data_IF_780089157865
#
_entry.id   IF_780089157865
#
_cell.length_a   1.000
_cell.length_b   1.000
_cell.length_c   1.000
_cell.angle_alpha   90.00
_cell.angle_beta   90.00
_cell.angle_gamma   90.00
#
_symmetry.space_group_name_H-M   'P 1'
#
loop_
_entity.id
_entity.type
_entity.pdbx_description
1 polymer ?
#
# COMPACT_ATOMS: atom_id res chain seq x y z
N UNK A 1 38.32 19.73 -19.87
CA UNK A 1 37.77 20.42 -19.34
C UNK A 1 35.90 19.91 -19.63
N UNK A 2 35.44 19.33 -20.34
CA UNK A 2 34.47 19.03 -20.58
C UNK A 2 33.59 17.49 -19.22
N UNK A 3 34.75 16.80 -19.13
CA UNK A 3 34.58 15.42 -18.52
C UNK A 3 33.72 15.62 -16.94
N UNK A 4 34.20 16.77 -16.48
CA UNK A 4 33.82 17.38 -14.86
C UNK A 4 32.26 17.52 -14.87
N UNK A 5 31.97 18.13 -15.65
CA UNK A 5 30.56 18.67 -15.60
C UNK A 5 29.40 17.43 -15.67
N UNK A 6 29.49 16.51 -16.59
CA UNK A 6 28.75 14.98 -16.83
C UNK A 6 28.81 14.39 -15.36
N UNK A 7 29.44 14.20 -14.07
CA UNK A 7 29.77 13.54 -13.60
C UNK A 7 28.97 14.00 -11.72
N UNK A 8 28.33 15.50 -12.01
CA UNK A 8 27.79 15.87 -10.72
C UNK A 8 26.40 15.40 -10.70
N UNK A 9 25.33 15.57 -11.97
CA UNK A 9 24.14 15.03 -12.08
C UNK A 9 23.62 13.96 -12.31
N UNK A 10 24.98 13.27 -12.08
CA UNK A 10 24.15 12.05 -12.39
C UNK A 10 24.72 10.63 -11.22
N UNK A 11 24.63 11.09 -9.75
CA UNK A 11 24.49 10.52 -8.65
C UNK A 11 22.77 10.58 -8.08
N UNK A 12 21.77 10.65 -8.94
CA UNK A 12 20.79 11.14 -8.13
C UNK A 12 19.61 9.83 -8.47
N UNK A 13 20.36 8.78 -9.69
CA UNK A 13 18.97 7.61 -10.05
C UNK A 13 20.00 6.37 -10.29
N UNK A 14 19.67 5.22 -9.79
CA UNK A 14 20.74 4.23 -10.21
C UNK A 14 19.51 3.40 -11.46
N UNK A 15 18.20 3.73 -11.76
CA UNK A 15 17.70 3.68 -12.81
C UNK A 15 18.07 4.83 -14.07
N UNK A 16 18.54 5.92 -13.80
CA UNK A 16 19.25 6.87 -15.21
C UNK A 16 20.47 6.05 -15.71
N UNK A 17 21.42 5.67 -14.49
CA UNK A 17 22.17 4.66 -14.86
C UNK A 17 22.59 3.86 -15.87
N UNK A 18 21.28 2.88 -15.68
CA UNK A 18 20.95 1.69 -16.40
C UNK A 18 20.67 1.94 -17.98
N UNK A 19 19.71 3.13 -18.13
CA UNK A 19 18.86 3.50 -19.04
C UNK A 19 20.40 4.70 -20.36
N UNK A 20 21.23 5.61 -19.65
CA UNK A 20 22.43 5.75 -20.28
C UNK A 20 23.57 5.01 -20.37
N UNK A 21 23.56 3.75 -19.71
CA UNK A 21 24.72 2.28 -19.97
C UNK A 21 23.73 1.68 -21.51
N UNK A 22 22.53 1.41 -21.81
CA UNK A 22 21.84 0.97 -22.68
C UNK A 22 22.11 1.81 -23.81
N UNK A 23 21.84 3.21 -23.89
CA UNK A 23 22.20 4.16 -24.84
C UNK A 23 23.62 4.08 -25.10
N UNK A 24 24.57 3.94 -24.35
CA UNK A 24 26.07 3.72 -24.61
C UNK A 24 26.19 2.50 -25.24
N UNK A 25 25.46 1.21 -24.72
CA UNK A 25 25.88 -0.19 -25.92
C UNK A 25 25.10 -0.10 -27.03
N UNK A 26 23.91 0.45 -27.24
CA UNK A 26 23.36 0.64 -28.41
C UNK A 26 23.90 1.59 -29.47
N UNK A 27 24.72 3.11 -29.06
CA UNK A 27 25.85 3.28 -29.54
C UNK A 27 27.09 3.27 -29.96
N UNK A 28 27.67 2.14 -29.36
CA UNK A 28 29.06 1.29 -29.47
C UNK A 28 28.71 0.66 -30.36
N UNK A 29 27.60 -0.39 -30.40
CA UNK A 29 27.04 -1.32 -31.14
C UNK A 29 26.81 -1.07 -32.36
N UNK A 30 26.32 0.09 -32.51
CA UNK A 30 26.19 0.98 -33.92
C UNK A 30 27.78 1.52 -34.76
N UNK A 31 28.78 1.54 -33.75
CA UNK A 31 29.65 1.88 -34.48
C UNK A 31 30.78 0.99 -34.28
N UNK A 32 30.68 0.08 -33.55
CA UNK A 32 31.58 -0.99 -33.67
C UNK A 32 30.77 -2.37 -33.26
N UNK A 33 30.58 -2.98 -34.59
CA UNK A 33 29.46 -4.04 -34.48
C UNK A 33 30.14 -5.63 -34.20
N UNK A 34 31.34 -5.78 -34.79
CA UNK A 34 31.98 -6.93 -35.01
C UNK A 34 32.94 -7.24 -33.33
N UNK A 35 32.60 -6.71 -32.60
CA UNK A 35 33.64 -7.23 -31.16
C UNK A 35 32.86 -8.01 -30.01
N UNK A 36 33.65 -9.26 -30.39
CA UNK A 36 32.98 -9.84 -29.59
C UNK A 36 32.87 -9.83 -27.91
N UNK A 37 34.15 -8.54 -27.30
CA UNK A 37 33.55 -8.37 -25.48
C UNK A 37 32.77 -7.63 -25.87
N UNK A 38 32.14 -6.67 -26.85
CA UNK A 38 30.87 -5.99 -26.36
C UNK A 38 29.64 -7.21 -26.40
N UNK A 39 29.83 -7.60 -27.29
CA UNK A 39 28.19 -8.70 -27.43
C UNK A 39 28.27 -9.82 -25.75
N UNK A 40 29.45 -9.92 -25.65
CA UNK A 40 29.41 -10.61 -24.28
C UNK A 40 28.87 -9.95 -23.39
N UNK A 41 29.80 -8.31 -22.96
CA UNK A 41 29.39 -7.36 -21.79
C UNK A 41 27.81 -7.06 -22.05
N UNK A 42 27.18 -6.77 -23.47
CA UNK A 42 25.73 -6.72 -23.36
C UNK A 42 24.80 -7.76 -23.20
N UNK A 43 25.32 -9.13 -23.31
CA UNK A 43 24.66 -10.17 -22.80
C UNK A 43 24.59 -10.64 -21.29
N UNK A 44 26.06 -9.98 -20.72
CA UNK A 44 25.55 -9.88 -18.97
C UNK A 44 24.72 -8.80 -18.69
N UNK A 45 24.58 -7.39 -19.16
CA UNK A 45 24.01 -6.82 -19.03
C UNK A 45 22.43 -7.36 -18.83
N UNK A 46 22.21 -7.51 -20.51
CA UNK A 46 20.50 -8.13 -20.83
C UNK A 46 20.33 -9.00 -19.30
N UNK A 47 21.07 -10.47 -18.81
CA UNK A 47 20.96 -11.14 -17.84
C UNK A 47 21.25 -10.66 -16.72
N UNK A 48 21.82 -10.02 -16.50
CA UNK A 48 21.29 -8.85 -14.88
C UNK A 48 20.51 -8.13 -15.11
N UNK A 49 19.91 -7.97 -15.93
CA UNK A 49 18.71 -6.67 -15.81
C UNK A 49 16.97 -7.72 -15.70
N UNK A 50 17.76 -9.30 -16.18
CA UNK A 50 16.77 -9.94 -15.99
C UNK A 50 16.31 -11.10 -14.91
N UNK A 51 17.16 -10.42 -13.88
CA UNK A 51 17.14 -10.75 -12.52
C UNK A 51 17.05 -10.02 -11.07
N UNK A 52 17.06 -8.10 -11.78
CA UNK A 52 17.01 -7.59 -10.73
C UNK A 52 15.40 -7.08 -10.76
N UNK A 53 15.06 -7.82 -9.03
CA UNK A 53 14.04 -7.64 -9.07
C UNK A 53 13.70 -6.32 -8.09
N UNK A 54 12.56 -5.43 -8.64
CA UNK A 54 12.85 -4.04 -7.80
C UNK A 54 12.34 -4.56 -6.22
N UNK A 55 12.96 -3.53 -5.29
CA UNK A 55 12.31 -4.44 -3.56
C UNK A 55 11.53 -3.42 -3.23
N UNK A 56 10.37 -3.87 -2.36
CA UNK A 56 9.94 -2.87 -1.71
C UNK A 56 9.75 -3.25 -0.60
N UNK A 57 9.20 -1.91 0.34
CA UNK A 57 9.42 -2.20 1.56
C UNK A 57 8.11 -1.08 2.83
N UNK A 58 7.43 -1.64 3.65
CA UNK A 58 5.82 -1.00 4.05
C UNK A 58 7.10 -0.78 5.37
N UNK A 59 6.08 0.55 5.51
CA UNK A 59 5.87 0.68 7.44
C UNK A 59 4.56 1.02 7.75
N UNK A 60 4.21 0.45 8.47
CA UNK A 60 2.98 0.42 9.01
C UNK A 60 2.21 0.95 10.30
N UNK A 61 1.50 1.94 10.22
CA UNK A 61 1.37 2.76 11.58
C UNK A 61 0.00 2.80 11.82
N UNK A 62 -0.67 2.52 12.78
CA UNK A 62 -2.20 2.59 13.07
C UNK A 62 -2.83 1.06 13.61
N UNK A 63 -3.68 1.18 13.32
CA UNK A 63 -4.77 -0.02 13.46
C UNK A 63 -4.83 -1.53 12.50
N UNK A 64 -5.75 -2.53 12.55
CA UNK A 64 -5.52 -3.55 11.85
C UNK A 64 -6.20 -3.32 10.20
N UNK A 65 -6.80 -2.15 10.31
CA UNK A 65 -7.47 -2.30 8.84
C UNK A 65 -6.21 -1.61 7.97
N UNK A 66 -5.29 -0.42 8.30
CA UNK A 66 -4.13 -0.51 8.07
C UNK A 66 -3.18 -1.51 7.67
N UNK A 67 -2.91 -2.34 8.90
CA UNK A 67 -2.34 -3.87 8.35
C UNK A 67 -2.98 -4.41 7.55
N UNK A 68 -4.49 -4.49 7.36
CA UNK A 68 -4.90 -5.61 6.16
C UNK A 68 -4.30 -4.32 4.52
N UNK A 69 -4.44 -3.20 4.67
CA UNK A 69 -4.26 -2.57 3.44
C UNK A 69 -2.86 -2.53 3.21
N UNK A 70 -2.10 -2.22 4.10
CA UNK A 70 -0.58 -3.06 3.88
C UNK A 70 -0.13 -4.29 3.10
N UNK A 71 -0.99 -4.95 3.66
CA UNK A 71 -0.66 -6.51 3.01
C UNK A 71 -1.26 -6.63 1.68
N UNK A 72 -2.60 -6.12 1.36
CA UNK A 72 -2.86 -6.04 0.47
C UNK A 72 -2.32 -5.29 -0.88
N UNK A 73 -1.35 -4.04 -0.32
CA UNK A 73 -0.82 -3.55 -1.15
C UNK A 73 0.39 -4.21 -1.59
N UNK A 74 1.37 -5.06 -0.59
CA UNK A 74 2.06 -5.86 -0.76
C UNK A 74 1.72 -6.71 -1.67
N UNK A 75 1.00 -7.47 -1.57
CA UNK A 75 0.59 -8.45 -2.64
C UNK A 75 0.47 -8.18 -3.90
N UNK A 76 -0.36 -6.86 -4.07
CA UNK A 76 -0.22 -5.90 -5.22
C UNK A 76 1.20 -5.54 -5.73
N UNK A 77 2.11 -5.15 -5.02
CA UNK A 77 3.21 -5.50 -5.90
C UNK A 77 4.06 -6.41 -6.36
N UNK A 78 3.97 -7.53 -5.11
CA UNK A 78 4.35 -8.68 -5.71
C UNK A 78 3.97 -9.44 -7.19
N UNK A 79 3.06 -9.39 -7.05
CA UNK A 79 1.72 -9.44 -8.85
C UNK A 79 2.73 -8.83 -9.69
N UNK A 80 2.86 -7.42 -9.18
CA UNK A 80 3.61 -6.87 -10.76
C UNK A 80 5.45 -6.82 -10.46
N UNK A 81 5.81 -7.72 -10.04
CA UNK A 81 7.01 -8.65 -10.35
C UNK A 81 8.20 -7.41 -9.17
N UNK A 82 7.61 -6.52 -8.24
CA UNK A 82 8.04 -6.71 -7.12
C UNK A 82 9.12 -7.61 -5.81
N UNK A 83 10.00 -7.63 -5.02
CA UNK A 83 10.43 -8.48 -4.12
C UNK A 83 9.92 -7.71 -3.03
N UNK A 84 9.25 -8.04 -1.97
CA UNK A 84 8.38 -7.18 -0.72
C UNK A 84 9.77 -7.78 0.40
N UNK A 85 10.59 -6.68 0.49
CA UNK A 85 11.84 -6.79 1.94
C UNK A 85 11.56 -6.28 2.70
N UNK A 86 12.32 -6.75 3.88
CA UNK A 86 11.98 -6.14 5.43
C UNK A 86 12.82 -4.77 5.52
N UNK A 87 12.51 -3.62 6.28
CA UNK A 87 12.99 -2.36 6.20
C UNK A 87 14.75 -2.45 6.57
N UNK A 88 15.50 -3.30 7.31
CA UNK A 88 16.36 -3.17 7.53
C UNK A 88 16.96 -3.68 6.09
N UNK A 89 16.68 -4.52 5.07
CA UNK A 89 17.26 -5.13 4.21
C UNK A 89 17.71 -4.00 2.81
N UNK A 90 17.32 -2.79 3.04
CA UNK A 90 17.08 -1.64 2.21
C UNK A 90 16.18 -1.64 0.41
N UNK A 91 15.76 -1.02 0.57
CA UNK A 91 14.69 -1.00 -1.05
C UNK A 91 14.78 -0.03 -2.11
N UNK A 92 14.32 -0.36 -3.31
CA UNK A 92 13.99 0.86 -4.06
C UNK A 92 12.80 1.80 -3.73
N UNK A 93 12.11 1.04 -2.88
CA UNK A 93 10.95 1.66 -3.15
C UNK A 93 10.57 1.60 -1.47
N UNK A 94 10.28 2.74 -0.91
CA UNK A 94 9.44 2.97 0.70
C UNK A 94 8.34 3.04 0.63
N UNK A 95 7.38 2.17 1.12
CA UNK A 95 5.78 3.05 1.59
C UNK A 95 5.50 3.16 3.20
N UNK A 96 5.71 4.36 3.37
CA UNK A 96 4.65 4.79 4.52
C UNK A 96 3.31 4.64 4.56
N UNK A 97 2.35 3.63 5.26
CA UNK A 97 1.53 3.61 5.58
C UNK A 97 0.99 4.14 6.29
N UNK A 98 0.44 5.20 6.93
CA UNK A 98 0.50 6.09 8.13
C UNK A 98 -0.96 6.24 9.10
N UNK A 99 -0.32 6.56 10.19
CA UNK A 99 -1.90 6.78 11.05
C UNK A 99 -2.27 8.14 11.53
N UNK A 100 -3.41 8.96 11.93
CA UNK A 100 -3.08 10.12 12.17
C UNK A 100 -4.37 9.80 13.65
N UNK A 101 -4.43 9.24 14.14
CA UNK A 101 -5.44 9.08 15.50
C UNK A 101 -4.58 9.49 16.35
N UNK A 102 -3.05 9.34 16.49
CA UNK A 102 -2.05 10.04 17.40
C UNK A 102 -1.14 10.81 16.69
N UNK A 103 -1.05 12.11 17.41
CA UNK A 103 0.76 13.27 16.96
C UNK A 103 1.75 12.22 16.73
N UNK A 104 1.96 10.58 17.64
CA UNK A 104 3.29 9.77 17.34
C UNK A 104 3.10 9.24 16.11
N UNK A 105 1.58 9.11 15.29
CA UNK A 105 1.50 8.75 14.04
C UNK A 105 2.47 9.49 12.75
N UNK A 106 2.06 10.90 12.85
CA UNK A 106 2.35 11.66 11.71
C UNK A 106 3.94 11.62 12.24
N UNK A 107 4.21 12.21 13.38
CA UNK A 107 5.83 12.15 13.81
C UNK A 107 7.06 10.89 13.31
N UNK A 108 6.06 9.92 13.65
CA UNK A 108 7.06 8.47 13.23
C UNK A 108 6.68 8.24 11.63
N UNK A 109 5.69 8.53 11.08
CA UNK A 109 5.72 8.56 9.69
C UNK A 109 6.97 9.43 8.91
N UNK A 110 7.11 10.52 9.52
CA UNK A 110 8.04 11.68 8.96
C UNK A 110 9.40 11.63 9.23
N UNK A 111 9.71 10.27 10.53
CA UNK A 111 10.67 9.98 10.71
C UNK A 111 11.31 8.93 9.97
N UNK A 112 10.33 8.22 9.52
CA UNK A 112 10.27 7.11 8.70
C UNK A 112 11.16 7.07 7.24
N UNK A 113 10.13 8.16 6.21
CA UNK A 113 10.70 8.70 5.37
C UNK A 113 12.06 9.57 5.24
N UNK A 114 12.44 10.23 6.26
CA UNK A 114 13.59 10.86 6.47
C UNK A 114 14.87 10.40 6.86
N UNK A 115 14.01 8.78 7.25
CA UNK A 115 15.16 7.86 7.31
C UNK A 115 15.27 7.10 6.13
N UNK A 116 14.45 7.08 4.93
CA UNK A 116 14.57 6.31 4.20
C UNK A 116 15.22 6.87 2.95
N UNK A 117 14.86 8.19 2.78
CA UNK A 117 15.99 9.34 1.85
C UNK A 117 17.53 9.31 2.32
N UNK A 118 17.67 9.02 3.48
CA UNK A 118 19.27 9.34 4.48
C UNK A 118 19.89 8.35 3.90
N UNK A 119 19.05 7.08 4.23
CA UNK A 119 20.00 5.72 3.98
C UNK A 119 19.53 4.96 2.46
N UNK A 120 19.13 6.04 1.33
CA UNK A 120 18.60 5.25 0.29
C UNK A 120 18.38 6.73 -0.87
N UNK A 121 19.45 7.35 -0.75
CA UNK A 121 18.92 9.04 -1.46
C UNK A 121 17.79 8.83 -2.70
N UNK A 122 18.53 7.31 -3.67
CA UNK A 122 18.11 7.21 -5.14
C UNK A 122 16.25 6.42 -4.77
N UNK A 123 16.24 5.73 -3.78
CA UNK A 123 14.94 5.20 -3.41
C UNK A 123 13.56 5.97 -3.57
N UNK A 124 12.53 5.68 -3.95
CA UNK A 124 10.85 6.20 -4.32
C UNK A 124 10.45 6.06 -2.98
N UNK A 125 9.89 7.05 -2.11
CA UNK A 125 9.32 7.22 -0.88
C UNK A 125 7.71 7.80 -0.83
N UNK A 126 7.28 6.63 -0.42
CA UNK A 126 5.85 6.87 -0.76
C UNK A 126 4.77 7.65 0.92
N UNK A 127 4.36 8.35 0.84
CA UNK A 127 3.70 8.33 2.30
C UNK A 127 1.89 8.62 1.70
N UNK A 128 1.38 7.57 2.42
CA UNK A 128 -0.14 7.20 2.62
C UNK A 128 -1.02 7.19 3.79
N UNK A 129 -2.00 6.76 3.42
CA UNK A 129 -2.97 6.36 4.59
C UNK A 129 -3.51 7.18 5.20
N UNK A 130 -4.15 7.40 6.32
CA UNK A 130 -5.09 8.51 7.22
C UNK A 130 -4.26 9.63 7.40
N UNK A 131 -3.33 9.93 7.74
CA UNK A 131 -2.48 11.26 7.61
C UNK A 131 -2.24 12.08 6.29
N UNK A 132 -2.35 11.96 5.47
CA UNK A 132 -2.28 12.47 4.20
C UNK A 132 -3.99 12.81 3.87
N UNK A 133 -4.86 11.55 3.93
CA UNK A 133 -5.94 12.20 3.60
C UNK A 133 -6.49 13.54 4.64
N UNK A 134 -6.58 13.33 6.11
CA UNK A 134 -6.75 14.02 6.93
C UNK A 134 -6.17 15.26 7.05
N UNK A 135 -5.09 15.24 6.29
CA UNK A 135 -4.22 16.73 6.25
C UNK A 135 -3.20 16.49 5.13
N UNK A 136 -4.01 17.44 3.88
CA UNK A 136 -3.55 17.09 2.91
C UNK A 136 -2.35 18.11 2.43
N UNK A 137 -3.04 19.38 2.92
CA UNK A 137 -1.91 20.50 2.33
C UNK A 137 -0.69 20.05 3.18
N UNK A 138 -0.67 19.93 4.28
CA UNK A 138 0.43 19.54 5.46
C UNK A 138 1.34 18.50 5.07
N UNK A 139 0.63 17.71 3.95
CA UNK A 139 1.35 16.23 3.81
C UNK A 139 2.17 16.62 2.47
N UNK A 140 0.98 17.45 1.71
CA UNK A 140 2.04 17.83 0.43
C UNK A 140 3.18 18.34 0.79
N UNK A 141 3.35 19.20 1.48
CA UNK A 141 4.59 19.56 1.67
C UNK A 141 5.92 19.13 2.18
N UNK A 142 5.70 17.95 2.48
CA UNK A 142 6.73 16.60 2.75
C UNK A 142 7.49 16.53 1.46
N UNK A 143 8.89 17.08 1.80
CA UNK A 143 9.64 17.08 0.78
C UNK A 143 10.38 15.75 0.82
N UNK A 144 10.11 14.89 1.77
CA UNK A 144 11.08 14.02 1.47
C UNK A 144 10.08 12.46 1.04
N UNK A 145 8.83 12.97 0.87
CA UNK A 145 7.98 11.94 0.19
C UNK A 145 7.89 12.42 -1.20
N UNK A 146 8.10 11.50 -2.45
CA UNK A 146 8.38 11.77 -4.03
C UNK A 146 6.88 11.22 -4.35
N UNK A 147 6.12 10.49 -3.70
CA UNK A 147 4.58 10.09 -3.70
C UNK A 147 3.83 10.18 -2.45
N UNK A 148 3.03 10.82 -2.94
CA UNK A 148 1.66 11.11 -1.47
C UNK A 148 0.38 11.20 -1.93
N UNK A 149 -0.28 10.29 -1.12
CA UNK A 149 -1.58 9.63 -1.61
C UNK A 149 -2.47 9.77 -0.45
N UNK A 150 -3.29 9.73 -0.64
CA UNK A 150 -5.02 9.74 0.91
C UNK A 150 -4.90 8.16 1.36
N UNK A 151 -6.78 7.67 1.35
CA UNK A 151 -6.56 6.63 2.28
C UNK A 151 -7.47 5.46 1.26
N UNK A 152 -8.27 6.47 0.71
CA UNK A 152 -8.54 6.19 -0.90
C UNK A 152 -7.63 5.50 -2.26
N UNK A 153 -8.26 5.02 -2.95
CA UNK A 153 -7.26 5.08 -4.60
C UNK A 153 -5.90 4.12 -4.77
N UNK A 154 -5.97 3.28 -3.05
CA UNK A 154 -5.36 2.37 -3.07
C UNK A 154 -4.18 1.56 -4.52
N UNK A 155 -4.76 1.24 -5.32
CA UNK A 155 -4.65 0.78 -6.62
C UNK A 155 -3.69 2.33 -7.33
N UNK A 156 -4.05 3.04 -7.38
CA UNK A 156 -3.29 4.01 -8.09
C UNK A 156 -1.89 4.02 -7.76
N UNK A 157 -1.37 3.31 -6.57
CA UNK A 157 0.10 3.84 -5.18
C UNK A 157 1.20 2.95 -7.00
N UNK A 158 0.91 2.24 -7.48
CA UNK A 158 1.62 1.42 -7.85
C UNK A 158 2.13 1.85 -9.23
N UNK A 159 1.18 2.81 -10.29
CA UNK A 159 0.93 3.34 -10.86
C UNK A 159 1.85 4.39 -10.58
N UNK A 160 1.79 5.72 -10.10
CA UNK A 160 2.54 6.69 -9.12
C UNK A 160 3.71 6.59 -9.03
N UNK A 161 4.14 5.29 -8.21
CA UNK A 161 6.01 4.53 -7.86
C UNK A 161 6.04 4.39 -9.01
N UNK A 162 5.52 4.40 -10.10
CA UNK A 162 6.10 3.57 -11.71
C UNK A 162 6.11 4.87 -12.37
N UNK A 163 5.06 6.23 -12.30
CA UNK A 163 5.78 7.04 -12.96
C UNK A 163 7.37 7.93 -12.28
N UNK A 164 6.91 7.67 -10.98
CA UNK A 164 8.32 8.38 -10.51
C UNK A 164 9.79 7.73 -11.12
N UNK A 165 9.34 6.18 -10.34
CA UNK A 165 10.75 5.58 -11.12
C UNK A 165 11.07 5.25 -12.31
N UNK A 166 10.17 5.87 -13.43
CA UNK A 166 10.46 6.05 -14.86
C UNK A 166 10.69 7.35 -15.50
N UNK A 167 10.73 8.29 -14.09
CA UNK A 167 10.94 9.41 -14.35
C UNK A 167 9.94 10.54 -15.24
N UNK A 168 9.02 10.35 -15.56
CA UNK A 168 7.89 10.87 -15.67
C UNK A 168 7.63 12.23 -15.28
N UNK A 169 7.10 11.88 -13.57
CA UNK A 169 7.10 12.56 -12.87
C UNK A 169 8.44 12.57 -12.16
N UNK A 170 8.49 14.11 -11.38
CA UNK A 170 9.80 14.28 -10.15
C UNK A 170 8.47 13.95 -9.22
N UNK A 171 7.72 14.15 -8.89
CA UNK A 171 6.71 13.74 -7.60
C UNK A 171 5.55 14.07 -8.13
N UNK A 172 4.38 12.75 -7.13
CA UNK A 172 3.23 12.80 -7.16
C UNK A 172 2.19 13.05 -6.34
N UNK A 173 1.20 13.67 -6.13
CA UNK A 173 0.74 13.85 -5.21
C UNK A 173 -0.84 14.14 -5.27
N UNK A 174 -1.49 12.89 -4.82
CA UNK A 174 -2.93 12.60 -5.71
C UNK A 174 -3.57 11.77 -4.40
N UNK A 175 -4.29 13.02 -3.50
CA UNK A 175 -4.52 12.88 -2.63
C UNK A 175 -6.34 13.02 -2.88
N UNK A 176 -7.59 12.51 -3.06
CA UNK A 176 -8.60 12.30 -3.29
C UNK A 176 -9.56 12.59 -2.24
N UNK A 177 -10.52 13.94 -2.19
CA UNK A 177 -11.07 14.02 -0.95
C UNK A 177 -12.37 12.63 -1.64
N UNK A 178 -12.70 11.97 0.19
CA UNK A 178 -14.09 10.77 -0.12
C UNK A 178 -15.03 11.78 -0.63
N UNK A 179 -15.67 11.43 -1.54
CA UNK A 179 -17.20 11.69 -1.30
C UNK A 179 -18.39 10.89 -0.96
N UNK A 180 -19.50 10.88 -0.97
CA UNK A 180 -20.72 10.85 -0.63
C UNK A 180 -21.23 9.49 -1.67
N UNK A 181 -21.51 8.40 -1.45
CA UNK A 181 -21.92 7.74 -2.25
C UNK A 181 -20.68 6.49 -3.10
N UNK A 182 -19.58 6.93 -2.35
CA UNK A 182 -18.11 6.47 -2.93
C UNK A 182 -18.22 4.74 -2.39
N UNK A 183 -17.88 4.11 -3.69
CA UNK A 183 -18.11 2.59 -3.09
C UNK A 183 -16.88 2.01 -2.08
N UNK A 184 -16.65 0.88 -1.24
CA UNK A 184 -16.01 0.06 -0.78
C UNK A 184 -14.78 -0.35 -1.73
N UNK A 185 -13.31 0.31 -1.80
CA UNK A 185 -12.28 0.12 -2.05
C UNK A 185 -11.47 -1.39 -1.99
N UNK A 186 -12.13 -2.22 -3.21
CA UNK A 186 -11.66 -3.60 -2.61
C UNK A 186 -9.84 -3.98 -3.17
N UNK A 187 -9.50 -4.37 -2.13
CA UNK A 187 -7.96 -5.24 -2.73
C UNK A 187 -8.03 -6.68 -2.38
N UNK A 188 -7.78 -7.46 -3.03
CA UNK A 188 -7.82 -8.64 -2.64
C UNK A 188 -6.85 -8.95 -1.93
N UNK A 189 -6.76 -9.82 -1.02
CA UNK A 189 -5.12 -10.66 -0.33
C UNK A 189 -5.88 -12.15 0.03
N UNK A 190 -5.22 -12.79 -0.48
CA UNK A 190 -4.80 -14.35 -0.14
C UNK A 190 -3.91 -14.92 0.59
N UNK A 191 -3.26 -13.37 1.33
CA UNK A 191 -2.13 -14.33 1.85
C UNK A 191 -1.60 -13.10 2.94
N UNK A 192 -1.38 -14.10 4.32
CA UNK A 192 -0.52 -13.04 5.19
C UNK A 192 0.50 -13.72 5.70
N UNK A 193 1.56 -12.76 5.36
CA UNK A 193 2.82 -13.14 5.32
C UNK A 193 3.72 -13.98 6.89
N UNK A 194 3.08 -13.12 8.27
CA UNK A 194 3.24 -13.76 9.01
C UNK A 194 2.61 -13.90 10.39
N UNK A 195 1.03 -14.19 9.87
CA UNK A 195 0.00 -14.38 10.76
C UNK A 195 -0.46 -15.66 10.68
N UNK A 196 -0.93 -16.30 11.70
CA UNK A 196 -1.98 -17.79 12.00
C UNK A 196 -2.96 -17.19 11.97
N UNK A 197 -3.35 -16.49 11.88
CA UNK A 197 -4.96 -15.69 11.67
C UNK A 197 -4.85 -14.59 10.28
N UNK A 198 -6.30 -14.33 9.54
CA UNK A 198 -6.12 -13.41 8.24
C UNK A 198 -6.63 -12.53 8.70
N UNK A 199 -7.07 -11.29 8.75
CA UNK A 199 -7.71 -10.05 8.75
C UNK A 199 -8.01 -9.68 7.50
N UNK A 200 -9.92 -9.41 7.18
CA UNK A 200 -10.55 -9.11 6.38
C UNK A 200 -11.61 -7.53 6.90
N UNK A 201 -10.87 -7.35 6.22
CA UNK A 201 -11.28 -5.78 5.96
C UNK A 201 -12.96 -5.58 5.28
N UNK A 202 -13.80 -5.26 6.18
CA UNK A 202 -15.18 -5.59 5.98
C UNK A 202 -15.98 -4.00 5.29
N UNK A 203 -15.51 -3.39 6.61
CA UNK A 203 -15.95 -1.65 6.37
C UNK A 203 -15.01 -0.88 6.09
N UNK A 204 -15.19 0.07 5.73
CA UNK A 204 -14.38 1.67 5.79
C UNK A 204 -15.13 3.17 6.18
N UNK A 205 -14.96 3.75 6.87
CA UNK A 205 -15.40 4.94 6.87
C UNK A 205 -16.31 5.29 8.45
N UNK A 206 -17.04 6.04 8.38
CA UNK A 206 -17.77 6.39 10.03
C UNK A 206 -18.40 7.66 9.82
N UNK A 207 -19.90 7.48 10.23
CA UNK A 207 -20.67 8.53 9.88
C UNK A 207 -20.85 8.94 10.83
N UNK A 208 -20.26 8.83 12.28
CA UNK A 208 -20.28 9.57 13.68
C UNK A 208 -19.20 10.60 13.46
N UNK A 209 -19.73 11.92 13.98
CA UNK A 209 -19.09 13.09 13.93
C UNK A 209 -18.90 14.07 15.54
N UNK A 210 -18.39 12.19 16.29
CA UNK A 210 -17.63 12.79 17.53
C UNK A 210 -16.63 13.96 17.89
N UNK A 211 -17.08 14.87 18.30
CA UNK A 211 -15.96 16.13 18.08
C UNK A 211 -14.83 15.96 18.83
N UNK A 212 -14.15 15.10 18.81
CA UNK A 212 -12.26 14.51 18.70
C UNK A 212 -12.07 13.93 17.65
N UNK A 213 -12.72 13.53 16.95
CA UNK A 213 -12.32 12.67 16.14
C UNK A 213 -12.07 12.72 14.60
N UNK A 214 -10.82 12.34 14.22
CA UNK A 214 -10.46 13.02 12.77
C UNK A 214 -10.87 11.91 11.96
N UNK A 215 -11.17 10.64 12.26
CA UNK A 215 -11.75 9.61 11.22
C UNK A 215 -12.74 10.04 10.16
N UNK A 216 -13.75 10.80 10.35
CA UNK A 216 -14.54 10.94 9.37
C UNK A 216 -13.80 11.79 8.48
N UNK A 217 -12.82 12.55 8.89
CA UNK A 217 -11.69 13.19 7.54
C UNK A 217 -11.11 12.67 6.91
N UNK A 218 -10.91 11.35 7.77
CA UNK A 218 -9.50 10.82 7.35
C UNK A 218 -9.63 9.07 6.42
N UNK A 219 -11.42 9.13 6.52
CA UNK A 219 -11.69 7.95 6.18
C UNK A 219 -12.90 8.30 5.27
N UNK A 220 -13.55 9.35 5.60
CA UNK A 220 -15.12 9.81 4.78
C UNK A 220 -16.03 8.81 5.28
N UNK A 221 -17.16 8.90 4.42
CA UNK A 221 -18.41 8.15 5.52
C UNK A 221 -18.12 7.02 4.94
N UNK A 222 -19.43 6.06 5.75
CA UNK A 222 -19.46 4.85 5.62
C UNK A 222 -19.51 3.75 4.64
N UNK A 223 -18.68 2.83 4.65
CA UNK A 223 -18.89 2.80 2.95
C UNK A 223 -18.26 0.91 3.47
N UNK A 224 -19.78 0.03 3.00
CA UNK A 224 -19.44 -1.39 3.64
C UNK A 224 -18.88 -2.38 1.92
N UNK A 225 -18.35 -2.90 2.34
CA UNK A 225 -18.23 -4.29 1.58
C UNK A 225 -18.92 -5.26 1.00
N UNK A 226 -19.14 -5.45 0.15
CA UNK A 226 -20.31 -6.70 -0.67
C UNK A 226 -19.87 -7.70 0.09
N UNK A 227 -21.10 -8.41 0.56
CA UNK A 227 -21.06 -9.85 1.45
C UNK A 227 -20.30 -10.79 0.23
N UNK A 228 -20.62 -10.92 -0.61
CA UNK A 228 -20.50 -11.87 -1.86
C UNK A 228 -19.38 -12.03 -1.81
N UNK A 229 -18.36 -11.11 -1.94
CA UNK A 229 -16.82 -10.40 -2.22
C UNK A 229 -16.05 -10.73 -1.02
N UNK A 230 -16.76 -10.62 0.43
CA UNK A 230 -16.66 -10.58 1.91
C UNK A 230 -16.79 -12.72 1.79
N UNK A 231 -17.41 -13.01 1.31
CA UNK A 231 -17.52 -14.35 1.46
C UNK A 231 -16.73 -15.38 0.89
N UNK A 232 -16.60 -14.52 -0.32
CA UNK A 232 -15.44 -15.18 -1.17
C UNK A 232 -14.38 -15.28 -0.98
N UNK A 233 -13.98 -14.16 -0.27
CA UNK A 233 -12.33 -14.10 0.23
C UNK A 233 -12.27 -15.37 1.85
N UNK A 234 -12.88 -14.77 2.38
CA UNK A 234 -12.78 -15.81 3.47
C UNK A 234 -13.05 -17.45 3.20
N UNK A 235 -13.63 -17.72 2.14
CA UNK A 235 -13.56 -18.81 1.00
C UNK A 235 -11.92 -18.91 0.66
N UNK A 236 -11.18 -18.45 -0.41
CA UNK A 236 -9.86 -18.50 -0.84
C UNK A 236 -8.92 -18.40 0.93
N UNK A 237 -9.04 -18.13 1.67
CA UNK A 237 -8.46 -17.51 2.90
C UNK A 237 -8.41 -19.13 3.70
N UNK A 238 -9.81 -20.07 3.96
CA UNK A 238 -9.64 -20.97 3.91
C UNK A 238 -9.21 -22.59 3.17
N UNK A 239 -9.05 -21.96 2.08
CA UNK A 239 -8.66 -22.85 1.16
C UNK A 239 -6.64 -22.84 1.15
N UNK A 240 -6.11 -21.73 1.81
CA UNK A 240 -5.15 -21.16 1.87
C UNK A 240 -5.04 -22.04 3.41
N UNK A 241 -5.62 -22.65 3.85
CA UNK A 241 -5.65 -23.03 5.20
C UNK A 241 -5.43 -22.57 6.90
N UNK A 242 -5.93 -21.22 6.55
CA UNK A 242 -6.35 -19.81 7.93
C UNK A 242 -7.40 -20.67 8.24
N UNK A 243 -7.74 -20.88 9.49
CA UNK A 243 -8.36 -21.16 10.78
C UNK A 243 -9.37 -20.53 11.71
N UNK A 244 -9.04 -19.31 11.64
CA UNK A 244 -9.02 -17.92 12.11
C UNK A 244 -9.12 -16.36 11.39
N UNK A 245 -10.26 -16.24 11.36
CA UNK A 245 -10.10 -14.41 10.33
C UNK A 245 -10.96 -13.60 11.86
N UNK A 246 -10.21 -12.67 11.24
CA UNK A 246 -10.72 -11.08 12.31
C UNK A 246 -11.83 -10.24 11.39
N UNK A 247 -12.87 -10.22 11.40
CA UNK A 247 -13.85 -9.28 10.63
C UNK A 247 -12.98 -7.84 11.09
N UNK A 248 -12.68 -7.46 10.41
CA UNK A 248 -12.18 -5.43 10.93
C UNK A 248 -12.71 -4.38 10.20
N UNK A 249 -12.36 -3.64 10.82
CA UNK A 249 -13.46 -2.02 10.21
C UNK A 249 -12.80 -0.86 11.02
N UNK A 250 -13.22 0.17 10.26
CA UNK A 250 -13.35 1.46 10.91
C UNK A 250 -14.12 1.67 12.06
N UNK A 251 -15.58 1.58 11.48
CA UNK A 251 -16.54 1.32 12.61
C UNK A 251 -17.55 0.11 12.21
N UNK A 252 -17.30 -1.64 12.90
CA UNK A 252 -17.65 -2.24 12.51
C UNK A 252 -18.94 -2.56 12.79
N UNK A 253 -20.04 -2.26 13.53
CA UNK A 253 -21.18 -2.41 13.74
C UNK A 253 -21.71 -1.26 13.00
N UNK A 254 -21.11 -0.52 11.83
CA UNK A 254 -21.91 0.31 10.78
C UNK A 254 -22.03 -0.47 9.24
N UNK A 255 -21.34 -1.58 9.43
CA UNK A 255 -21.43 -2.37 8.15
C UNK A 255 -22.97 -2.47 8.20
N UNK A 256 -23.17 -2.50 6.58
CA UNK A 256 -24.65 -2.56 5.83
C UNK A 256 -25.75 -1.52 6.28
N UNK A 257 -25.13 -0.48 6.79
CA UNK A 257 -25.91 0.74 7.18
C UNK A 257 -26.12 1.26 5.59
N UNK A 258 -25.24 1.16 5.12
CA UNK A 258 -25.10 1.73 3.82
C UNK A 258 -25.78 1.19 2.34
N UNK A 259 -25.35 -0.05 2.75
CA UNK A 259 -26.13 -1.36 1.41
C UNK A 259 -27.33 -2.03 2.04
N UNK A 260 -28.06 -1.59 3.04
CA UNK A 260 -29.53 -2.32 3.71
C UNK A 260 -29.07 -3.77 4.02
N UNK A 261 -28.05 -4.42 4.59
CA UNK A 261 -27.87 -5.64 4.97
C UNK A 261 -27.20 -5.50 6.21
N UNK A 262 -26.92 -6.19 7.58
CA UNK A 262 -26.39 -6.18 8.81
C UNK A 262 -25.09 -6.85 9.44
N UNK A 263 -24.37 -6.65 9.76
CA UNK A 263 -23.58 -6.95 10.48
C UNK A 263 -23.50 -8.35 10.99
N UNK A 264 -24.56 -8.66 11.87
CA UNK A 264 -25.40 -10.15 11.78
C UNK A 264 -25.26 -11.02 11.06
N UNK A 265 -26.24 -10.33 9.72
CA UNK A 265 -26.14 -11.23 8.76
C UNK A 265 -25.07 -11.44 8.25
N UNK A 266 -23.90 -10.90 7.98
CA UNK A 266 -22.73 -11.29 7.34
C UNK A 266 -22.23 -12.57 8.40
N UNK A 267 -21.66 -12.47 9.72
CA UNK A 267 -21.09 -13.00 10.24
C UNK A 267 -22.01 -15.04 10.65
N UNK A 268 -22.98 -14.56 10.60
CA UNK A 268 -23.93 -15.51 10.46
C UNK A 268 -23.64 -16.44 9.46
N UNK A 269 -23.59 -15.88 7.76
CA UNK A 269 -22.90 -16.61 6.55
C UNK A 269 -21.36 -16.64 6.49
N UNK A 270 -20.95 -15.78 7.16
CA UNK A 270 -19.91 -16.50 7.15
C UNK A 270 -18.68 -17.44 8.14
N UNK A 271 -19.62 -17.80 9.68
CA UNK A 271 -20.11 -18.43 10.42
C UNK A 271 -20.12 -20.15 9.27
N UNK A 272 -20.58 -19.88 8.24
CA UNK A 272 -21.19 -21.41 7.14
C UNK A 272 -19.75 -21.39 6.21
N UNK A 273 -18.92 -20.69 6.02
CA UNK A 273 -18.17 -21.06 5.29
C UNK A 273 -16.63 -22.07 5.80
N UNK A 274 -16.69 -23.21 5.31
CA UNK A 274 -16.31 -24.18 5.75
C UNK A 274 -14.74 -23.99 5.54
N UNK A 275 -14.00 -24.93 6.40
CA UNK A 275 -12.86 -24.83 7.11
C UNK A 275 -12.07 -23.65 8.20
N UNK A 276 -13.08 -22.39 8.11
CA UNK A 276 -13.14 -21.34 9.21
C UNK A 276 -13.85 -21.90 10.64
N UNK A 277 -12.93 -22.32 11.42
CA UNK A 277 -13.01 -22.62 12.53
C UNK A 277 -13.25 -21.22 13.37
N UNK A 278 -12.73 -20.07 13.26
CA UNK A 278 -13.40 -19.01 14.52
C UNK A 278 -12.97 -17.74 13.60
N UNK A 279 -14.22 -16.82 13.92
CA UNK A 279 -14.18 -15.54 13.40
C UNK A 279 -14.25 -14.61 15.02
N UNK A 280 -13.54 -13.46 14.67
CA UNK A 280 -13.21 -12.96 15.80
C UNK A 280 -13.51 -11.12 15.19
N UNK A 281 -14.56 -10.79 16.14
CA UNK A 281 -14.65 -9.06 15.67
C UNK A 281 -13.62 -8.17 16.27
N UNK A 282 -13.44 -7.02 15.17
CA UNK A 282 -13.07 -5.91 15.91
C UNK A 282 -13.32 -5.30 16.79
N UNK A 283 -13.14 -4.05 17.35
CA UNK A 283 -13.88 -3.14 17.79
C UNK A 283 -15.34 -3.11 17.91
N UNK A 284 -16.34 -3.42 18.99
CA UNK A 284 -17.32 -3.03 18.66
C UNK A 284 -18.04 -2.27 19.58
N UNK A 285 -18.47 -1.01 18.80
CA UNK A 285 -19.37 -0.06 20.02
C UNK A 285 -20.85 -0.41 20.28
N UNK A 286 -20.57 -0.61 22.22
CA UNK A 286 -21.78 -0.74 22.37
C UNK A 286 -22.96 -0.11 22.27
N UNK A 287 -23.22 1.39 21.96
CA UNK A 287 -23.87 2.08 21.51
C UNK A 287 -24.90 1.37 20.23
N UNK A 288 -24.41 0.45 19.35
CA UNK A 288 -24.62 0.70 18.01
C UNK A 288 -24.96 -1.52 18.07
N UNK A 289 -24.99 -1.76 19.66
CA UNK A 289 -24.99 -3.07 19.55
C UNK A 289 -26.96 -3.26 20.03
N UNK A 290 -27.72 -3.81 19.37
CA UNK A 290 -28.91 -4.02 20.31
C UNK A 290 -29.10 -5.80 20.78
N UNK A 291 -30.08 -5.72 21.86
CA UNK A 291 -30.26 -7.12 22.16
C UNK A 291 -30.11 -8.30 21.46
N UNK A 292 -31.08 -8.00 20.25
CA UNK A 292 -31.23 -9.21 19.55
C UNK A 292 -30.23 -9.82 18.43
N UNK A 293 -28.82 -8.63 18.31
CA UNK A 293 -27.87 -8.83 17.64
C UNK A 293 -26.91 -9.47 18.82
N UNK A 294 -27.09 -9.66 19.95
CA UNK A 294 -26.47 -10.20 21.05
C UNK A 294 -26.73 -12.11 20.90
N UNK A 295 -28.24 -12.12 20.76
CA UNK A 295 -28.40 -13.49 21.07
C UNK A 295 -28.25 -14.42 19.40
#
# INVERSE_FOLDING_TARGET
>A
VTARFFMAAHLRRKSLWYYDMLLCAELVLRFWPDSIIINHVCLLFIKAKESYTMRVTFYTLGCKVNQNETGALAQLFEENGYTVVSNEEGADVYIVNSCTVTNFGDQKSRKWLRRAKRENPGAVTVLTGCYPQAFPDEAAEIAEADVVTGSGNRHAILTDVQKVLNGEEERVVDIRPHEKGERFEELPMDKFAEHTRAFVKVEDGCNRRCAYCVIPRARGPVRSRDEASVLEELRRLADAGYKEVVLTAISLPSYGTDSGTSLVELIEKAAEVPGIERIRLGSLDPDMLHDDDIR
#
